data_IF_506846746416
#
_entry.id   IF_506846746416
#
_cell.length_a   1.000
_cell.length_b   1.000
_cell.length_c   1.000
_cell.angle_alpha   90.00
_cell.angle_beta   90.00
_cell.angle_gamma   90.00
#
_symmetry.space_group_name_H-M   'P 1'
#
loop_
_entity.id
_entity.type
_entity.pdbx_description
1 polymer ?
#
# COMPACT_ATOMS: atom_id res chain seq x y z
N UNK A 1 10.54 21.97 -20.74
CA UNK A 1 9.39 21.68 -19.96
C UNK A 1 10.10 20.48 -18.84
N UNK A 2 9.34 20.54 -17.61
CA UNK A 2 9.88 19.55 -16.75
C UNK A 2 9.45 18.01 -16.99
N UNK A 3 10.49 17.25 -17.11
CA UNK A 3 9.99 15.62 -17.13
C UNK A 3 9.11 15.24 -15.69
N UNK A 4 8.13 14.28 -16.30
CA UNK A 4 7.70 14.00 -15.02
C UNK A 4 8.03 13.04 -14.49
N UNK A 5 8.41 12.86 -12.97
CA UNK A 5 8.80 12.15 -12.35
C UNK A 5 7.86 10.61 -11.51
N UNK A 6 6.94 10.86 -10.85
CA UNK A 6 6.10 10.02 -10.17
C UNK A 6 4.65 9.82 -10.20
N UNK A 7 4.46 11.60 -10.97
CA UNK A 7 2.80 11.46 -10.25
C UNK A 7 1.38 10.95 -12.00
N UNK A 8 2.45 10.56 -12.48
CA UNK A 8 1.87 9.70 -13.82
C UNK A 8 2.87 8.80 -14.54
N UNK A 9 2.11 8.20 -15.07
CA UNK A 9 0.81 8.13 -16.02
C UNK A 9 -0.47 7.67 -15.44
N UNK A 10 -0.35 6.90 -14.34
CA UNK A 10 -1.01 6.56 -13.30
C UNK A 10 -1.58 7.70 -12.04
N UNK A 11 -2.67 7.81 -12.63
CA UNK A 11 -3.18 8.74 -11.52
C UNK A 11 -3.39 8.22 -10.51
N UNK A 12 -2.72 9.69 -8.83
CA UNK A 12 -2.59 9.19 -7.52
C UNK A 12 -4.36 9.63 -7.12
N UNK A 13 -4.87 8.60 -6.25
CA UNK A 13 -5.67 8.88 -5.00
C UNK A 13 -6.28 9.85 -4.58
N UNK A 14 -7.09 10.54 -4.22
CA UNK A 14 -7.48 11.98 -3.63
C UNK A 14 -7.89 11.39 -2.22
N UNK A 15 -6.92 11.70 -1.45
CA UNK A 15 -8.00 11.23 0.22
C UNK A 15 -8.90 11.87 0.62
N UNK A 16 -9.69 10.87 1.76
CA UNK A 16 -11.02 11.81 2.27
C UNK A 16 -10.48 12.83 2.75
N UNK A 17 -9.39 13.21 3.28
CA UNK A 17 -9.26 14.27 4.06
C UNK A 17 -9.29 15.45 2.91
N UNK A 18 -8.58 15.21 2.56
CA UNK A 18 -8.09 16.56 1.15
C UNK A 18 -9.56 16.67 0.40
N UNK A 19 -10.70 15.52 0.23
CA UNK A 19 -11.65 15.87 -0.76
C UNK A 19 -12.90 16.91 0.32
N UNK A 20 -12.87 16.33 1.23
CA UNK A 20 -13.45 17.06 2.67
C UNK A 20 -12.99 18.26 2.55
N UNK A 21 -11.54 18.81 2.86
CA UNK A 21 -11.44 20.47 2.47
C UNK A 21 -11.49 20.91 1.53
N UNK A 22 -11.58 20.41 0.41
CA UNK A 22 -11.70 20.73 -1.36
C UNK A 22 -13.43 21.09 -1.28
N UNK A 23 -14.35 20.60 -0.10
CA UNK A 23 -15.60 20.60 -0.67
C UNK A 23 -16.21 21.28 0.18
N UNK A 24 -15.50 21.57 1.22
CA UNK A 24 -16.09 22.39 2.78
C UNK A 24 -16.81 21.13 3.45
N UNK A 25 -16.52 19.72 3.75
CA UNK A 25 -17.59 18.87 4.51
C UNK A 25 -16.30 19.28 6.01
N UNK A 26 -16.80 19.60 7.21
CA UNK A 26 -16.41 20.02 8.13
C UNK A 26 -16.72 19.22 9.35
N UNK A 27 -18.08 18.12 8.95
CA UNK A 27 -18.51 17.64 9.88
C UNK A 27 -18.24 15.83 9.25
N UNK A 28 -17.52 15.14 10.29
CA UNK A 28 -17.93 13.75 10.33
C UNK A 28 -18.19 13.43 11.67
N UNK A 29 -19.01 12.60 11.75
CA UNK A 29 -19.65 11.86 12.86
C UNK A 29 -19.08 11.04 13.91
N UNK A 30 -18.66 11.08 14.91
CA UNK A 30 -18.05 10.04 15.38
C UNK A 30 -18.06 8.51 15.55
N UNK A 31 -19.13 8.25 14.66
CA UNK A 31 -19.32 6.84 14.08
C UNK A 31 -18.69 6.43 12.81
N UNK A 32 -18.57 7.79 12.06
CA UNK A 32 -17.66 7.70 10.77
C UNK A 32 -15.67 8.01 11.19
N UNK A 33 -15.68 8.47 12.23
CA UNK A 33 -14.30 9.26 12.53
C UNK A 33 -13.05 7.88 12.00
N UNK A 34 -13.34 6.70 12.53
CA UNK A 34 -12.43 5.97 12.65
C UNK A 34 -12.18 5.35 10.97
N UNK A 35 -13.61 5.00 10.09
CA UNK A 35 -13.62 4.89 9.10
C UNK A 35 -13.03 5.84 8.07
N UNK A 36 -12.93 7.14 8.39
CA UNK A 36 -12.02 7.82 7.65
C UNK A 36 -10.59 8.04 7.99
N UNK A 37 -10.34 7.94 9.13
CA UNK A 37 -9.09 7.91 9.38
C UNK A 37 -8.41 6.59 8.79
N UNK A 38 -8.87 5.50 8.43
CA UNK A 38 -8.30 4.46 8.08
C UNK A 38 -8.43 4.69 6.46
N UNK A 39 -9.61 5.21 6.02
CA UNK A 39 -9.45 5.42 4.30
C UNK A 39 -8.10 6.50 4.15
N UNK A 40 -8.20 7.32 4.82
CA UNK A 40 -6.92 8.21 4.87
C UNK A 40 -5.43 7.59 4.26
N UNK A 41 -5.34 6.54 5.12
CA UNK A 41 -4.12 5.92 5.58
C UNK A 41 -3.60 4.99 4.80
N UNK A 42 -4.87 4.64 4.00
CA UNK A 42 -4.99 3.29 2.68
C UNK A 42 -4.35 4.46 1.48
N UNK A 43 -5.30 5.82 1.12
CA UNK A 43 -5.24 6.46 0.35
C UNK A 43 -3.84 6.95 0.30
N UNK A 44 -3.33 7.02 0.87
CA UNK A 44 -1.55 7.43 1.22
C UNK A 44 -0.48 6.32 0.77
N UNK A 45 -0.96 5.15 1.67
CA UNK A 45 0.24 3.85 1.31
C UNK A 45 -0.35 3.43 0.25
N UNK A 46 -1.71 3.39 -0.86
CA UNK A 46 -1.39 3.02 -2.41
C UNK A 46 -1.26 4.07 -2.80
N UNK A 47 -1.39 5.79 -2.57
CA UNK A 47 0.11 6.80 -3.21
C UNK A 47 1.39 6.74 -3.19
N UNK A 48 1.92 6.12 -2.48
CA UNK A 48 3.41 5.48 -2.35
C UNK A 48 3.32 4.26 -3.35
N UNK A 49 2.92 2.95 -3.41
CA UNK A 49 2.74 2.42 -4.25
C UNK A 49 2.66 2.68 -6.14
N UNK A 50 1.68 3.45 -6.09
CA UNK A 50 1.69 4.48 -7.30
C UNK A 50 2.04 4.94 -7.76
N UNK A 51 3.26 5.74 -6.51
CA UNK A 51 4.11 6.57 -7.15
C UNK A 51 5.12 5.70 -7.64
N UNK A 52 5.90 4.96 -6.98
CA UNK A 52 6.56 3.55 -7.08
C UNK A 52 6.50 3.18 -8.29
N UNK A 53 5.36 2.69 -8.54
CA UNK A 53 4.83 1.86 -10.69
C UNK A 53 5.15 2.71 -11.35
N UNK A 54 4.58 4.25 -11.11
CA UNK A 54 4.77 5.14 -11.79
C UNK A 54 6.39 5.58 -12.15
N UNK A 55 6.95 5.40 -11.03
CA UNK A 55 8.77 6.24 -11.65
C UNK A 55 9.07 4.35 -12.27
N UNK A 56 9.28 3.16 -11.89
CA UNK A 56 9.14 2.44 -12.82
C UNK A 56 9.13 2.27 -14.13
N UNK A 57 7.45 2.79 -14.25
CA UNK A 57 7.29 2.64 -15.65
C UNK A 57 8.17 3.75 -16.31
N UNK A 58 8.27 5.28 -15.82
CA UNK A 58 8.79 6.28 -16.85
C UNK A 58 10.40 6.06 -17.16
N UNK A 59 10.93 5.10 -16.10
CA UNK A 59 12.70 5.46 -15.72
C UNK A 59 12.97 3.39 -16.47
N UNK A 60 11.99 2.53 -16.82
CA UNK A 60 12.45 1.60 -17.37
C UNK A 60 13.54 2.10 -18.61
N UNK A 61 12.79 2.29 -19.63
CA UNK A 61 13.44 2.62 -20.97
C UNK A 61 14.51 3.38 -21.14
N UNK A 62 15.22 4.02 -19.63
CA UNK A 62 15.77 5.28 -19.67
C UNK A 62 17.22 4.66 -18.96
N UNK A 63 17.09 3.78 -18.17
CA UNK A 63 18.38 2.98 -17.66
C UNK A 63 18.86 1.94 -18.57
N UNK A 64 20.61 2.07 -18.32
CA UNK A 64 21.47 1.25 -19.49
C UNK A 64 22.62 0.78 -19.56
N UNK A 65 22.96 1.57 -18.47
CA UNK A 65 24.32 1.35 -17.40
C UNK A 65 24.39 0.00 -16.81
N UNK A 66 25.12 -0.95 -16.64
CA UNK A 66 25.19 -2.17 -16.32
C UNK A 66 24.83 -1.87 -14.26
N UNK A 67 25.19 -1.16 -13.85
CA UNK A 67 25.53 -0.81 -12.43
C UNK A 67 23.69 -0.25 -11.86
N UNK A 68 23.84 0.33 -12.89
CA UNK A 68 22.24 1.59 -12.75
C UNK A 68 21.34 0.38 -12.90
N UNK A 69 21.44 -0.94 -13.80
CA UNK A 69 20.47 -1.87 -13.95
C UNK A 69 20.22 -2.83 -13.00
N UNK A 70 21.23 -3.08 -11.99
CA UNK A 70 21.30 -3.83 -10.79
C UNK A 70 20.98 -2.99 -9.53
N UNK A 71 20.83 -2.05 -9.73
CA UNK A 71 20.14 -0.98 -8.85
C UNK A 71 18.80 -1.02 -9.20
N UNK A 72 18.08 -0.77 -10.36
CA UNK A 72 17.11 -0.37 -10.55
C UNK A 72 16.45 -1.62 -10.54
N UNK A 73 16.89 -3.10 -10.64
CA UNK A 73 16.17 -4.20 -10.63
C UNK A 73 15.84 -4.24 -8.91
N UNK A 74 17.01 -4.00 -7.88
CA UNK A 74 16.58 -4.01 -6.25
C UNK A 74 15.36 -2.94 -6.38
N UNK A 75 14.97 -1.96 -6.85
CA UNK A 75 14.24 -1.04 -6.77
C UNK A 75 12.76 -1.51 -7.10
N UNK A 76 12.47 -2.30 -8.29
CA UNK A 76 11.20 -2.71 -8.56
C UNK A 76 10.99 -3.67 -7.47
N UNK A 77 12.11 -4.61 -7.43
CA UNK A 77 11.91 -6.23 -6.59
C UNK A 77 11.34 -5.67 -4.80
N UNK A 78 11.75 -4.48 -4.49
CA UNK A 78 11.67 -3.66 -2.87
C UNK A 78 9.93 -3.36 -3.28
N UNK A 79 9.67 -2.09 -4.63
CA UNK A 79 8.55 -2.40 -4.76
C UNK A 79 7.55 -3.62 -4.64
N UNK A 80 8.03 -4.89 -5.80
CA UNK A 80 7.13 -5.61 -5.52
C UNK A 80 6.52 -6.30 -4.51
N UNK A 81 7.95 -6.61 -3.46
CA UNK A 81 7.77 -7.17 -1.77
C UNK A 81 6.50 -5.87 -0.81
N UNK A 82 6.72 -4.57 -1.25
CA UNK A 82 5.83 -3.71 -0.28
C UNK A 82 4.31 -3.94 -1.21
N UNK A 83 4.39 -4.24 -2.11
CA UNK A 83 2.54 -4.49 -2.75
C UNK A 83 2.33 -5.84 -1.96
N UNK A 84 3.58 -7.25 -2.05
CA UNK A 84 2.37 -8.34 -1.45
C UNK A 84 2.60 -8.36 -0.03
N UNK A 85 3.62 -7.62 0.91
CA UNK A 85 3.08 -7.51 2.13
C UNK A 85 2.13 -6.62 2.68
N UNK A 86 1.80 -5.66 1.59
CA UNK A 86 0.41 -4.55 1.45
C UNK A 86 -0.70 -5.51 1.62
N UNK A 87 -1.05 -6.21 0.96
CA UNK A 87 -1.99 -7.10 0.51
C UNK A 87 -2.39 -8.27 1.19
N UNK A 88 -1.04 -9.12 1.77
CA UNK A 88 -1.09 -9.97 2.16
C UNK A 88 -1.25 -10.00 3.96
N UNK A 89 -1.10 -8.66 4.58
CA UNK A 89 -1.57 -8.06 5.83
C UNK A 89 -3.13 -7.28 5.76
N UNK A 90 -3.46 -6.91 4.44
CA UNK A 90 -4.73 -6.77 4.48
C UNK A 90 -5.64 -8.17 5.12
N UNK A 91 -5.38 -9.14 3.89
CA UNK A 91 -5.99 -10.55 3.86
C UNK A 91 -5.93 -11.34 5.21
N UNK A 92 -4.78 -11.56 6.06
CA UNK A 92 -4.45 -12.24 7.36
C UNK A 92 -4.49 -11.22 8.69
N UNK A 93 -5.44 -9.80 8.26
CA UNK A 93 -5.25 -9.44 9.58
C UNK A 93 -6.35 -7.89 9.40
N UNK A 94 -6.05 -7.69 8.17
CA UNK A 94 -7.05 -6.11 8.45
C UNK A 94 -8.46 -6.40 8.01
N UNK A 95 -8.65 -7.38 6.91
CA UNK A 95 -9.97 -7.33 6.59
C UNK A 95 -10.55 -8.17 7.44
N UNK A 96 -10.24 -9.45 8.05
CA UNK A 96 -10.70 -9.92 9.61
C UNK A 96 -11.22 -8.97 10.37
N UNK A 97 -10.45 -8.28 10.89
CA UNK A 97 -10.58 -7.02 12.05
C UNK A 97 -11.39 -6.13 11.61
N UNK A 98 -11.71 -5.75 10.39
CA UNK A 98 -13.08 -4.53 9.96
C UNK A 98 -14.20 -6.04 10.21
N UNK A 99 -13.99 -6.69 9.56
CA UNK A 99 -15.45 -7.64 9.89
C UNK A 99 -15.69 -8.17 11.10
N UNK A 100 -15.04 -8.27 12.10
CA UNK A 100 -15.26 -8.63 13.47
C UNK A 100 -16.11 -7.32 14.19
N UNK A 101 -15.28 -5.84 13.66
CA UNK A 101 -15.37 -4.72 14.18
C UNK A 101 -17.20 -4.03 13.61
N UNK A 102 -17.41 -4.96 12.18
CA UNK A 102 -18.87 -3.88 12.03
C UNK A 102 -19.76 -5.51 11.87
N UNK A 103 -19.47 -6.78 12.61
CA UNK A 103 -20.39 -7.63 12.63
C UNK A 103 -20.39 -8.73 11.16
N UNK A 104 -20.23 -8.03 10.36
CA UNK A 104 -20.63 -8.25 8.80
C UNK A 104 -19.20 -9.68 7.84
N UNK A 105 -19.77 -10.43 8.09
CA UNK A 105 -18.85 -11.31 6.84
C UNK A 105 -19.05 -11.36 6.07
N UNK A 106 -17.57 -11.41 5.41
CA UNK A 106 -17.51 -11.48 3.75
C UNK A 106 -17.98 -9.90 3.27
N UNK A 107 -18.23 -9.25 4.43
CA UNK A 107 -17.64 -7.22 4.09
C UNK A 107 -16.78 -6.92 2.54
N UNK A 108 -15.45 -8.03 2.84
CA UNK A 108 -14.53 -7.52 1.88
C UNK A 108 -13.83 -8.73 1.32
N UNK A 109 -15.05 -9.91 1.28
CA UNK A 109 -14.61 -10.66 0.23
C UNK A 109 -14.49 -10.40 -1.71
N UNK A 110 -15.34 -9.35 -1.59
CA UNK A 110 -14.87 -8.46 -3.38
C UNK A 110 -13.46 -8.17 -3.07
N UNK A 111 -13.19 -7.30 -2.12
CA UNK A 111 -11.54 -6.75 -2.53
C UNK A 111 -10.65 -8.23 -2.16
N UNK A 112 -10.83 -9.38 -2.02
CA UNK A 112 -9.82 -10.67 -1.81
C UNK A 112 -10.12 -11.20 -3.34
N UNK A 113 -11.59 -10.97 -3.70
CA UNK A 113 -11.33 -11.20 -5.52
C UNK A 113 -11.00 -10.49 -6.58
N UNK A 114 -10.64 -9.11 -6.27
CA UNK A 114 -9.80 -7.91 -6.38
C UNK A 114 -8.31 -8.32 -6.66
N UNK A 115 -7.65 -8.69 -5.41
CA UNK A 115 -6.18 -9.13 -5.23
C UNK A 115 -5.87 -10.24 -6.26
N UNK A 116 -6.68 -10.67 -6.66
CA UNK A 116 -6.69 -12.70 -7.45
C UNK A 116 -6.65 -11.87 -8.88
N UNK A 117 -7.65 -10.71 -9.07
CA UNK A 117 -7.13 -10.00 -10.99
C UNK A 117 -5.83 -9.53 -10.87
N UNK A 118 -4.99 -9.44 -10.21
CA UNK A 118 -3.86 -9.15 -10.33
C UNK A 118 -2.55 -10.19 -10.33
N UNK A 119 -2.88 -10.87 -9.33
CA UNK A 119 -1.65 -11.70 -8.96
C UNK A 119 -0.98 -12.84 -10.04
N UNK A 120 -1.74 -12.83 -11.01
CA UNK A 120 -0.97 -13.24 -12.79
C UNK A 120 0.14 -12.43 -13.21
N UNK A 121 -0.38 -10.76 -12.91
CA UNK A 121 0.55 -10.02 -13.53
C UNK A 121 1.87 -9.51 -12.33
N UNK A 122 1.48 -9.77 -11.44
CA UNK A 122 2.72 -9.27 -10.37
C UNK A 122 3.28 -10.33 -10.57
N UNK A 123 3.13 -11.85 -10.49
CA UNK A 123 4.02 -12.59 -10.47
C UNK A 123 5.10 -12.71 -11.66
N UNK A 124 4.18 -12.76 -13.32
CA UNK A 124 5.07 -12.07 -14.06
C UNK A 124 5.89 -11.04 -14.13
N UNK A 125 5.72 -10.31 -13.45
CA UNK A 125 6.67 -8.92 -12.74
C UNK A 125 7.58 -9.36 -11.92
N UNK A 126 7.71 -9.92 -11.08
CA UNK A 126 8.47 -10.80 -10.35
C UNK A 126 9.63 -11.54 -10.74
N UNK A 127 8.94 -12.41 -11.88
CA UNK A 127 9.89 -13.34 -12.33
C UNK A 127 10.83 -12.93 -12.91
N UNK A 128 10.45 -12.24 -13.67
CA UNK A 128 11.34 -10.97 -14.92
C UNK A 128 12.13 -10.55 -14.02
N UNK A 129 12.02 -9.34 -12.79
CA UNK A 129 13.01 -8.88 -11.68
C UNK A 129 13.90 -9.86 -11.17
N UNK A 130 13.63 -10.85 -10.92
CA UNK A 130 14.61 -12.18 -11.04
C UNK A 130 15.26 -12.43 -11.49
N UNK A 131 14.78 -12.99 -12.79
CA UNK A 131 15.62 -13.24 -13.97
C UNK A 131 17.11 -12.24 -14.00
N UNK A 132 16.36 -11.04 -14.08
CA UNK A 132 17.71 -9.88 -14.73
C UNK A 132 18.37 -9.84 -13.11
N UNK A 133 18.22 -9.75 -12.48
CA UNK A 133 18.90 -10.18 -11.13
C UNK A 133 19.70 -11.18 -11.18
N UNK A 134 19.61 -12.46 -11.60
CA UNK A 134 20.03 -13.61 -11.24
C UNK A 134 20.98 -13.72 -12.41
N UNK A 135 20.81 -12.50 -13.66
CA UNK A 135 21.74 -13.05 -14.60
C UNK A 135 21.12 -13.81 -15.90
N UNK A 136 19.80 -14.82 -15.22
CA UNK A 136 18.96 -15.20 -16.43
C UNK A 136 18.55 -14.82 -17.33
N UNK A 137 18.15 -13.22 -17.97
CA UNK A 137 17.97 -12.10 -18.19
C UNK A 137 18.48 -11.04 -18.46
N UNK A 138 18.45 -10.95 -19.56
CA UNK A 138 18.88 -9.35 -19.88
C UNK A 138 18.04 -8.42 -19.82
N UNK A 139 18.23 -7.36 -19.40
CA UNK A 139 17.39 -6.32 -19.18
C UNK A 139 16.82 -5.48 -20.32
N UNK A 140 15.23 -5.66 -20.40
CA UNK A 140 14.94 -5.02 -21.41
C UNK A 140 13.66 -3.99 -20.93
N UNK A 141 13.87 -2.84 -20.59
CA UNK A 141 13.30 -1.67 -20.43
C UNK A 141 11.91 -1.77 -21.01
N UNK A 142 11.39 -2.00 -21.95
CA UNK A 142 9.76 -2.18 -22.70
C UNK A 142 9.59 -3.35 -22.57
N UNK A 143 10.41 -4.46 -22.05
CA UNK A 143 9.60 -5.50 -21.30
C UNK A 143 8.91 -4.89 -19.76
N UNK A 144 9.38 -4.50 -19.01
CA UNK A 144 9.33 -3.84 -17.94
C UNK A 144 7.71 -2.95 -17.87
N UNK A 145 7.63 -2.35 -19.03
CA UNK A 145 6.45 -1.88 -18.99
C UNK A 145 5.12 -2.37 -19.76
N UNK A 146 5.59 -3.09 -20.66
CA UNK A 146 4.64 -4.20 -21.15
C UNK A 146 3.80 -5.26 -20.01
N UNK A 147 5.07 -5.19 -18.86
CA UNK A 147 4.54 -5.97 -17.54
C UNK A 147 3.85 -5.20 -16.95
N UNK A 148 3.88 -4.16 -16.83
CA UNK A 148 3.30 -2.74 -15.94
C UNK A 148 2.02 -2.76 -16.75
N UNK A 149 1.81 -2.56 -18.06
CA UNK A 149 0.77 -2.63 -18.74
C UNK A 149 -0.26 -3.69 -18.63
N UNK A 150 -0.36 -4.74 -18.04
CA UNK A 150 -0.86 -6.14 -18.15
C UNK A 150 -1.07 -6.05 -16.51
N UNK A 151 -0.36 -5.74 -15.94
CA UNK A 151 -0.53 -5.67 -14.43
C UNK A 151 -1.44 -4.17 -13.98
N UNK A 152 -0.69 -3.06 -14.17
CA UNK A 152 -1.54 -1.54 -13.52
C UNK A 152 -3.02 -1.65 -13.27
N UNK A 153 -3.81 -2.17 -14.99
CA UNK A 153 -5.31 -1.77 -15.08
C UNK A 153 -6.31 -2.89 -13.51
N UNK A 154 -6.06 -3.72 -13.77
CA UNK A 154 -6.78 -4.36 -11.97
C UNK A 154 -6.32 -3.87 -11.11
N UNK A 155 -5.06 -3.94 -10.73
CA UNK A 155 -4.32 -2.92 -9.64
C UNK A 155 -5.10 -1.96 -9.05
N UNK A 156 -5.25 -0.86 -9.92
CA UNK A 156 -5.95 0.35 -9.59
C UNK A 156 -7.01 0.82 -10.06
N UNK A 157 -7.93 -0.83 -10.21
CA UNK A 157 -9.66 -1.18 -10.09
C UNK A 157 -9.06 -1.43 -8.63
N UNK A 158 -8.42 -2.25 -7.85
CA UNK A 158 -9.02 -2.28 -6.35
C UNK A 158 -7.87 -1.34 -6.23
N UNK A 159 -7.25 -0.60 -5.99
CA UNK A 159 -6.95 0.45 -5.67
C UNK A 159 -8.09 1.74 -4.97
N UNK A 160 -8.34 1.56 -6.08
CA UNK A 160 -9.42 2.90 -6.17
C UNK A 160 -10.71 2.55 -5.47
N UNK A 161 -11.16 0.51 -5.30
CA UNK A 161 -12.33 0.12 -4.31
C UNK A 161 -12.30 0.29 -3.27
N UNK A 162 -11.71 0.06 -2.98
CA UNK A 162 -11.12 0.02 -1.62
C UNK A 162 -10.96 1.63 -1.02
N UNK A 163 -10.47 2.51 -1.30
CA UNK A 163 -10.84 3.89 -0.68
C UNK A 163 -12.11 4.56 -0.90
N UNK A 164 -13.18 3.62 -1.88
CA UNK A 164 -14.61 3.74 -1.71
C UNK A 164 -15.65 3.19 -0.16
N UNK A 165 -14.53 2.62 0.53
CA UNK A 165 -15.08 1.54 1.84
C UNK A 165 -15.47 3.03 2.77
N UNK A 166 -15.05 4.04 2.94
CA UNK A 166 -15.61 5.03 3.45
C UNK A 166 -17.12 5.23 3.66
N UNK A 167 -17.97 4.76 2.18
CA UNK A 167 -18.97 5.42 2.06
C UNK A 167 -19.95 4.08 2.16
N UNK A 168 -19.18 3.28 2.59
CA UNK A 168 -20.34 2.03 2.97
C UNK A 168 -20.96 2.78 4.67
N UNK A 169 -22.07 2.20 4.62
CA UNK A 169 -22.82 2.53 5.65
C UNK A 169 -22.25 1.79 7.07
N UNK A 170 -22.12 1.68 8.05
CA UNK A 170 -21.70 1.14 9.43
C UNK A 170 -22.64 1.02 9.66
N UNK A 171 -23.68 0.21 9.74
CA UNK A 171 -24.80 -0.35 11.05
C UNK A 171 -23.78 -0.97 11.85
N UNK A 172 -22.91 0.24 12.69
CA UNK A 172 -22.03 -0.09 13.77
C UNK A 172 -22.46 -0.31 15.15
N UNK A 173 -23.25 -1.24 14.93
CA UNK A 173 -24.25 -1.96 16.55
C UNK A 173 -23.75 -2.35 17.81
N UNK A 174 -22.41 -2.17 17.65
CA UNK A 174 -21.11 -2.38 18.66
C UNK A 174 -21.17 -1.15 19.69
N UNK A 175 -21.04 -0.85 21.05
CA UNK A 175 -20.66 -0.04 21.44
C UNK A 175 -18.74 -0.40 21.68
N UNK A 176 -18.92 0.81 21.54
CA UNK A 176 -17.02 1.29 20.94
C UNK A 176 -16.68 2.14 22.75
N UNK A 177 -17.06 1.09 23.71
CA UNK A 177 -16.27 1.61 25.09
C UNK A 177 -15.14 0.66 25.22
N UNK A 178 -14.15 1.47 25.36
CA UNK A 178 -13.16 1.19 25.97
C UNK A 178 -11.91 0.16 25.08
N UNK A 179 -11.81 0.70 23.83
CA UNK A 179 -9.83 0.26 23.72
C UNK A 179 -9.56 1.45 22.76
N UNK A 180 -8.22 1.94 23.56
CA UNK A 180 -7.67 3.31 23.05
C UNK A 180 -6.90 2.77 21.77
N UNK A 181 -7.15 3.41 20.48
CA UNK A 181 -6.32 3.50 19.32
C UNK A 181 -5.07 4.34 20.31
N UNK A 182 -3.67 3.61 20.54
CA UNK A 182 -2.69 3.85 21.34
C UNK A 182 -2.43 5.32 20.32
N UNK A 183 -2.17 6.14 20.95
CA UNK A 183 -1.53 7.09 19.83
C UNK A 183 -0.32 7.46 20.67
N UNK A 184 0.27 6.79 21.85
CA UNK A 184 1.44 7.08 22.66
C UNK A 184 2.21 5.98 22.24
N UNK A 185 2.86 5.33 21.02
CA UNK A 185 3.62 4.96 20.15
C UNK A 185 4.60 5.98 19.92
N UNK A 186 4.14 6.92 19.41
CA UNK A 186 5.33 8.65 19.03
C UNK A 186 5.88 9.09 20.48
N UNK A 187 5.81 8.11 21.10
CA UNK A 187 7.37 8.64 22.96
C UNK A 187 7.88 7.69 22.88
N UNK A 188 9.16 7.94 23.12
CA UNK A 188 10.27 7.12 23.47
C UNK A 188 10.10 6.26 24.55
N UNK A 189 10.49 4.73 24.51
CA UNK A 189 10.50 3.76 24.93
C UNK A 189 11.87 3.23 24.97
N UNK A 190 13.07 2.64 25.94
CA UNK A 190 14.11 2.55 25.97
C UNK A 190 13.88 0.84 25.92
N UNK A 191 14.86 0.27 25.11
CA UNK A 191 14.90 -0.97 24.88
C UNK A 191 15.28 -1.82 26.66
N UNK A 192 14.40 -2.20 27.14
CA UNK A 192 14.86 -3.95 28.19
C UNK A 192 14.15 -4.84 27.50
N UNK A 193 15.27 -5.74 26.91
CA UNK A 193 14.81 -6.97 26.52
C UNK A 193 14.78 -8.12 27.62
N UNK A 194 13.58 -8.49 27.85
CA UNK A 194 13.96 -9.89 28.42
C UNK A 194 12.18 -10.91 28.09
N UNK A 195 12.30 -11.89 27.31
CA UNK A 195 11.80 -12.66 27.39
C UNK A 195 10.32 -12.85 26.02
N UNK A 196 9.92 -14.35 25.68
CA UNK A 196 9.17 -14.23 24.57
C UNK A 196 7.99 -14.23 25.17
N UNK A 197 6.97 -13.23 25.03
CA UNK A 197 5.67 -12.79 24.83
C UNK A 197 5.47 -12.75 23.36
N UNK A 198 4.57 -13.03 22.31
CA UNK A 198 4.05 -12.74 21.06
C UNK A 198 3.25 -11.61 21.45
N UNK A 199 4.05 -10.18 20.79
CA UNK A 199 2.79 -8.61 20.73
C UNK A 199 1.78 -9.34 20.44
N UNK A 200 0.65 -8.44 20.83
CA UNK A 200 -0.45 -8.28 20.46
C UNK A 200 -0.63 -7.56 18.73
N UNK A 201 -1.94 -8.30 17.72
CA UNK A 201 -2.05 -8.31 16.69
C UNK A 201 -1.97 -6.47 16.50
N UNK A 202 -2.18 -5.78 17.26
CA UNK A 202 -2.92 -4.26 17.06
C UNK A 202 -1.26 -3.60 17.18
N UNK A 203 -0.10 -3.86 17.75
CA UNK A 203 0.83 -3.54 17.66
C UNK A 203 1.98 -4.18 16.15
N UNK A 204 1.83 -4.87 15.35
CA UNK A 204 2.05 -5.70 14.18
C UNK A 204 1.84 -5.06 13.02
N UNK A 205 0.17 -4.96 13.05
CA UNK A 205 -0.31 -3.70 12.11
C UNK A 205 0.39 -2.31 11.84
N UNK A 206 0.38 -1.70 13.47
CA UNK A 206 0.95 -0.56 13.37
C UNK A 206 2.42 -0.77 13.09
N UNK A 207 3.09 -2.15 13.33
CA UNK A 207 4.54 -1.86 12.76
C UNK A 207 4.37 -1.75 11.62
N UNK A 208 3.78 -3.01 10.79
CA UNK A 208 4.22 -2.90 9.31
C UNK A 208 3.58 -1.24 8.58
N UNK A 209 2.68 -1.02 8.71
CA UNK A 209 2.76 0.70 8.67
C UNK A 209 3.51 1.43 8.79
N UNK A 210 4.23 1.51 10.36
CA UNK A 210 5.30 2.37 10.89
C UNK A 210 6.84 1.54 9.75
N UNK A 211 6.74 0.47 9.42
CA UNK A 211 7.85 0.11 8.63
C UNK A 211 8.15 0.65 7.06
N UNK A 212 6.32 0.64 6.75
CA UNK A 212 6.32 1.10 5.29
C UNK A 212 6.37 2.50 5.50
N UNK A 213 6.07 3.13 6.15
CA UNK A 213 6.68 4.80 6.14
C UNK A 213 7.87 5.09 6.58
N UNK A 214 8.66 3.94 7.53
CA UNK A 214 9.84 4.58 8.22
C UNK A 214 10.67 4.05 6.50
N UNK A 215 10.58 2.91 5.71
CA UNK A 215 11.39 2.84 4.77
C UNK A 215 11.02 3.53 4.06
N UNK A 216 9.72 4.05 3.30
CA UNK A 216 9.81 5.04 2.43
C UNK A 216 10.08 6.78 2.47
N UNK A 217 9.94 7.06 3.94
CA UNK A 217 11.32 8.24 4.42
C UNK A 217 12.66 8.30 4.67
N UNK A 218 12.94 6.73 4.12
CA UNK A 218 14.59 6.45 4.57
C UNK A 218 14.99 6.30 2.91
N UNK A 219 14.34 6.20 1.71
CA UNK A 219 14.25 5.92 0.36
C UNK A 219 14.33 7.57 -0.18
N UNK A 220 13.22 8.53 0.51
CA UNK A 220 12.77 9.37 0.17
C UNK A 220 14.32 10.21 0.63
N UNK A 221 15.17 10.50 1.51
CA UNK A 221 16.80 10.33 1.91
C UNK A 221 17.86 10.22 1.28
N UNK A 222 17.86 9.49 0.47
CA UNK A 222 18.66 8.92 -0.24
C UNK A 222 18.74 9.48 -1.49
N UNK A 223 17.59 10.66 -2.09
CA UNK A 223 17.73 11.31 -3.22
C UNK A 223 17.93 12.83 -3.32
#
# INVERSE_FOLDING_TARGET
MVKPWADGPFKLLETPGHRNARTGKTSITKNEEGAHKLANVMALVHNVLIRGLNAIYLQASNISLEQDIKDFCTFMYAWSLTLHAHHDNEESLGFPFLEEMTGIQGLLDINVQQHRLFDEGLKSFDLYVASVKDGLAKYDGAHVRRLIDTLAPPLFEHLAAEESLEKRPPEMSGSCESQPICLSCSGQVSVKVDGPSNPPPQVIFCRTLNYITLYTLLLARIC
#
